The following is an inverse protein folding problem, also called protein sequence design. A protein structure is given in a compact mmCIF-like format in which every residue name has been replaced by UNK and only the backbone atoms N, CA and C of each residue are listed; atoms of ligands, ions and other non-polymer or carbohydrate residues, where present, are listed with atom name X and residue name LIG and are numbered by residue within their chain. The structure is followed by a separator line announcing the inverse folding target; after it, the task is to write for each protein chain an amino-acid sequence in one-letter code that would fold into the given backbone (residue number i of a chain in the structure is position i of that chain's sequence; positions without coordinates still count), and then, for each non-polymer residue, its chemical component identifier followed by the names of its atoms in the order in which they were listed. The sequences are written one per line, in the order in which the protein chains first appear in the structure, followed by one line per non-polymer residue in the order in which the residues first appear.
data_IF_897223882413
#
_entry.id   IF_897223882413
#
_cell.length_a   1.000
_cell.length_b   1.000
_cell.length_c   1.000
_cell.angle_alpha   90.00
_cell.angle_beta   90.00
_cell.angle_gamma   90.00
#
_symmetry.space_group_name_H-M   'P 1'
#
loop_
_entity.id
_entity.type
_entity.pdbx_description
1 polymer ?
#
# COMPACT_ATOMS: atom_id res chain seq x y z
N UNK A 1 -6.31 9.50 -12.51
CA UNK A 1 -6.90 9.32 -11.36
C UNK A 1 -8.59 8.96 -11.10
N UNK A 2 -8.78 8.50 -10.44
CA UNK A 2 -10.47 7.82 -10.24
C UNK A 2 -11.12 8.70 -8.62
N UNK A 3 -12.23 9.36 -9.24
CA UNK A 3 -13.19 10.38 -8.45
C UNK A 3 -14.31 10.23 -8.95
N UNK A 4 -14.67 10.83 -7.45
CA UNK A 4 -16.49 10.52 -7.28
C UNK A 4 -17.13 12.14 -8.45
N UNK A 5 -18.12 11.33 -8.82
CA UNK A 5 -18.97 12.52 -9.69
C UNK A 5 -19.47 13.52 -8.74
N UNK A 6 -19.46 13.35 -7.83
CA UNK A 6 -20.15 14.65 -6.63
C UNK A 6 -19.70 14.17 -5.21
N UNK A 7 -19.96 15.22 -4.67
CA UNK A 7 -19.00 15.61 -3.24
C UNK A 7 -17.95 16.69 -2.96
N UNK A 8 -18.12 17.28 -1.70
CA UNK A 8 -16.96 18.22 -1.73
C UNK A 8 -16.04 17.79 -0.40
N UNK A 9 -14.70 18.31 -0.20
CA UNK A 9 -13.88 18.04 0.75
C UNK A 9 -13.90 16.73 0.84
N UNK A 10 -13.52 16.14 -0.25
CA UNK A 10 -13.18 14.72 -0.52
C UNK A 10 -11.29 14.62 -0.85
N UNK A 11 -11.39 13.33 0.53
CA UNK A 11 -9.92 12.78 0.98
C UNK A 11 -8.90 12.09 -0.19
N UNK A 12 -7.90 12.21 -0.07
CA UNK A 12 -7.04 11.70 -1.42
C UNK A 12 -6.39 10.16 -0.85
N UNK A 13 -6.23 9.65 -2.00
CA UNK A 13 -5.77 7.98 -1.69
C UNK A 13 -4.75 8.37 -2.74
N UNK A 14 -3.14 8.46 -2.25
CA UNK A 14 -2.65 8.25 -3.48
C UNK A 14 -2.01 6.26 -3.42
N UNK A 15 -1.80 5.74 -4.41
CA UNK A 15 -1.90 4.03 -4.67
C UNK A 15 -0.50 3.86 -5.63
N UNK A 16 0.20 3.27 -5.01
CA UNK A 16 1.56 2.97 -5.68
C UNK A 16 1.52 1.55 -5.92
N UNK A 17 1.51 1.28 -7.12
CA UNK A 17 1.52 -0.28 -7.92
C UNK A 17 2.45 -1.14 -7.38
N UNK A 18 1.76 -2.53 -7.29
CA UNK A 18 3.23 -3.60 -7.03
C UNK A 18 4.24 -3.61 -8.02
N UNK A 19 5.47 -4.01 -8.32
CA UNK A 19 7.21 -4.31 -9.09
C UNK A 19 6.26 -4.51 -10.24
N UNK A 20 6.61 -3.90 -11.85
CA UNK A 20 6.53 -3.96 -12.66
C UNK A 20 5.30 -3.36 -13.71
N UNK A 21 4.33 -3.35 -12.37
CA UNK A 21 2.42 -2.86 -12.63
C UNK A 21 2.42 -1.46 -13.27
N UNK A 22 1.23 -1.09 -13.52
CA UNK A 22 1.00 0.78 -13.52
C UNK A 22 0.42 0.99 -13.03
N UNK A 23 -0.43 2.15 -13.86
CA UNK A 23 -1.24 3.61 -13.06
C UNK A 23 -2.98 2.71 -13.28
N UNK A 24 -2.53 1.69 -14.52
CA UNK A 24 -3.82 1.11 -15.05
C UNK A 24 -4.64 0.30 -14.03
N UNK A 25 -3.25 -1.24 -13.33
CA UNK A 25 -3.56 -1.82 -12.58
C UNK A 25 -4.78 -1.55 -11.10
N UNK A 26 -5.17 -2.63 -10.99
CA UNK A 26 -5.72 -2.18 -8.96
C UNK A 26 -7.19 -1.33 -8.81
N UNK A 27 -7.14 -1.23 -10.59
CA UNK A 27 -8.94 -0.39 -10.68
C UNK A 27 -10.28 -1.37 -10.00
N UNK A 28 -9.42 -2.83 -9.71
CA UNK A 28 -11.07 -3.00 -8.39
C UNK A 28 -10.95 -2.28 -7.19
N UNK A 29 -9.77 -1.83 -6.86
CA UNK A 29 -9.44 -1.06 -5.37
C UNK A 29 -9.89 0.84 -5.74
N UNK A 30 -9.48 1.13 -6.75
CA UNK A 30 -9.47 2.65 -7.12
C UNK A 30 -10.57 2.84 -7.44
N UNK A 31 -11.33 2.26 -8.20
CA UNK A 31 -12.78 2.75 -8.72
C UNK A 31 -13.55 2.40 -7.48
N UNK A 32 -13.33 1.44 -6.62
CA UNK A 32 -13.96 0.98 -5.18
C UNK A 32 -14.06 2.01 -4.37
N UNK A 33 -12.88 2.82 -4.13
CA UNK A 33 -12.65 3.89 -3.55
C UNK A 33 -13.43 5.12 -3.52
N UNK A 34 -12.58 5.00 -5.41
CA UNK A 34 -13.50 6.43 -5.46
C UNK A 34 -14.81 6.42 -5.70
N UNK A 35 -15.64 5.36 -5.52
CA UNK A 35 -17.18 5.28 -5.77
C UNK A 35 -17.61 5.34 -4.39
N UNK A 36 -16.67 5.65 -3.20
CA UNK A 36 -16.63 5.51 -1.91
C UNK A 36 -16.43 6.95 -1.17
N UNK A 37 -15.90 8.20 -2.14
CA UNK A 37 -15.82 9.30 -1.68
C UNK A 37 -14.46 9.84 -1.54
N UNK A 38 -13.39 9.20 -2.33
CA UNK A 38 -11.71 9.24 -2.33
C UNK A 38 -11.48 9.49 -3.81
N UNK A 39 -10.83 10.32 -3.89
CA UNK A 39 -9.72 10.83 -4.92
C UNK A 39 -8.54 9.93 -4.82
N UNK A 40 -8.26 9.48 -5.87
CA UNK A 40 -7.56 7.78 -5.81
C UNK A 40 -6.63 8.58 -7.38
N UNK A 41 -5.56 8.80 -6.61
CA UNK A 41 -4.29 9.25 -7.56
C UNK A 41 -2.96 7.95 -7.43
N UNK A 42 -3.38 7.45 -9.19
CA UNK A 42 -2.16 6.18 -8.89
C UNK A 42 -0.90 6.72 -10.15
N UNK A 43 0.24 7.13 -9.25
CA UNK A 43 1.32 7.26 -10.33
C UNK A 43 1.88 6.15 -11.09
N UNK A 44 2.48 6.05 -12.54
CA UNK A 44 3.36 5.01 -13.39
C UNK A 44 4.09 5.27 -12.53
N UNK A 45 5.11 4.20 -11.93
CA UNK A 45 6.68 4.47 -11.58
C UNK A 45 7.54 3.70 -12.41
N UNK A 46 8.71 4.49 -12.94
CA UNK A 46 9.92 3.68 -13.40
C UNK A 46 10.40 2.19 -13.75
N UNK A 47 10.03 1.75 -12.68
CA UNK A 47 10.03 0.16 -12.83
C UNK A 47 8.75 -0.66 -13.64
N UNK A 48 7.71 0.23 -13.92
CA UNK A 48 6.55 -0.40 -14.58
C UNK A 48 6.79 -0.84 -15.90
N UNK A 49 6.37 -2.38 -16.09
CA UNK A 49 6.48 -2.81 -17.85
C UNK A 49 6.53 -2.20 -18.61
N UNK A 50 5.31 -1.29 -18.87
CA UNK A 50 4.81 -0.49 -19.61
C UNK A 50 6.35 1.10 -20.18
N UNK A 51 7.25 1.03 -19.17
CA UNK A 51 7.90 2.30 -18.90
C UNK A 51 9.65 1.47 -19.76
N UNK A 52 9.04 0.24 -20.08
CA UNK A 52 10.19 -0.49 -20.91
C UNK A 52 11.84 -0.49 -20.34
N UNK A 53 12.05 -0.09 -18.39
CA UNK A 53 13.42 -0.17 -18.13
C UNK A 53 14.18 -0.60 -18.53
N UNK A 54 15.43 -1.22 -19.35
CA UNK A 54 15.99 -2.10 -19.79
C UNK A 54 16.97 -2.73 -18.19
N UNK A 55 17.28 -3.81 -18.47
CA UNK A 55 17.42 -4.77 -17.17
C UNK A 55 19.39 -4.46 -16.44
N UNK A 56 19.84 -3.61 -17.51
CA UNK A 56 21.11 -2.99 -16.68
C UNK A 56 21.30 -1.76 -16.62
N UNK A 57 19.66 -0.71 -16.78
CA UNK A 57 19.80 0.51 -16.71
C UNK A 57 20.45 0.82 -14.60
N UNK A 58 21.05 2.40 -14.81
CA UNK A 58 21.64 2.19 -14.09
C UNK A 58 20.65 2.72 -12.42
N UNK A 59 19.62 3.54 -12.74
CA UNK A 59 18.68 3.49 -12.26
C UNK A 59 17.72 2.81 -11.54
N UNK A 60 17.73 1.38 -11.00
CA UNK A 60 17.80 -0.02 -10.69
C UNK A 60 17.81 0.11 -9.43
N UNK A 61 19.12 0.00 -9.05
CA UNK A 61 19.63 0.23 -7.47
C UNK A 61 18.27 1.32 -6.84
N UNK A 62 18.16 1.81 -7.37
CA UNK A 62 17.37 3.29 -6.86
C UNK A 62 15.64 3.17 -6.91
N UNK A 63 15.43 1.99 -7.61
CA UNK A 63 13.94 2.41 -7.89
C UNK A 63 13.14 2.80 -6.46
N UNK A 64 13.92 2.01 -5.47
CA UNK A 64 12.92 2.32 -4.40
C UNK A 64 12.57 3.69 -4.13
N UNK A 65 14.54 4.55 -3.96
CA UNK A 65 13.95 6.00 -3.88
C UNK A 65 12.88 6.94 -5.20
N UNK A 66 13.33 6.57 -6.32
CA UNK A 66 12.76 7.19 -7.43
C UNK A 66 10.77 6.81 -7.07
N UNK A 67 10.58 5.47 -6.65
CA UNK A 67 9.25 5.57 -6.37
C UNK A 67 8.90 6.49 -5.20
N UNK A 68 9.69 6.85 -3.93
CA UNK A 68 9.10 7.68 -3.05
C UNK A 68 9.25 8.81 -3.56
N UNK A 69 9.73 9.97 -4.33
CA UNK A 69 9.74 10.68 -5.00
C UNK A 69 9.10 10.79 -6.28
N UNK A 70 8.56 9.82 -6.92
CA UNK A 70 7.04 10.28 -7.67
C UNK A 70 6.03 10.18 -7.07
N UNK A 71 5.90 9.78 -5.73
CA UNK A 71 4.49 9.66 -4.89
C UNK A 71 4.89 11.25 -4.19
N UNK A 72 6.00 11.99 -3.59
CA UNK A 72 6.48 13.03 -2.96
C UNK A 72 6.07 14.25 -4.33
N UNK A 73 6.00 13.81 -5.35
CA UNK A 73 6.03 14.66 -6.46
C UNK A 73 4.26 15.06 -6.82
N UNK A 74 3.71 13.87 -6.77
CA UNK A 74 1.87 13.76 -6.96
C UNK A 74 1.85 14.55 -5.83
N UNK A 75 2.06 14.39 -4.38
CA UNK A 75 1.54 15.63 -3.19
C UNK A 75 2.22 16.80 -3.94
N UNK A 76 2.97 17.42 -4.18
CA UNK A 76 3.83 18.71 -4.26
C UNK A 76 2.93 19.15 -5.61
N UNK A 77 2.03 18.45 -6.79
CA UNK A 77 1.55 19.02 -7.53
C UNK A 77 -0.22 18.19 -7.65
N UNK A 78 -0.48 18.02 -6.41
CA UNK A 78 -2.02 17.56 -6.13
C UNK A 78 -2.70 18.53 -6.71
N UNK A 79 -2.99 19.99 -6.95
CA UNK A 79 -3.51 20.77 -7.31
C UNK A 79 -3.38 20.99 -8.43
N UNK A 80 -2.43 20.87 -8.83
CA UNK A 80 -2.49 20.89 -10.45
C UNK A 80 -3.22 19.80 -11.39
N UNK A 81 -2.83 18.08 -10.62
CA UNK A 81 -3.81 16.74 -11.09
C UNK A 81 -4.97 16.98 -11.30
N UNK A 82 -5.52 17.28 -9.89
CA UNK A 82 -6.55 17.61 -9.58
C UNK A 82 -7.88 18.89 -10.58
N UNK A 83 -7.00 20.20 -10.95
CA UNK A 83 -7.44 20.85 -11.75
C UNK A 83 -7.52 20.53 -12.80
N UNK A 84 -6.64 19.10 -13.66
CA UNK A 84 -6.77 18.87 -14.98
C UNK A 84 -8.37 17.44 -15.25
N UNK A 85 -8.41 17.54 -13.48
CA UNK A 85 -9.74 16.46 -13.62
C UNK A 85 -11.24 16.88 -14.42
N UNK A 86 -11.60 17.08 -14.78
CA UNK A 86 -12.78 18.25 -15.31
C UNK A 86 -14.27 18.14 -13.83
N UNK A 87 -14.68 18.95 -13.62
CA UNK A 87 -15.57 19.17 -12.35
C UNK A 87 -15.06 18.50 -10.98
N UNK A 88 -13.42 18.31 -10.78
CA UNK A 88 -12.83 17.85 -9.72
C UNK A 88 -11.89 19.16 -8.59
N UNK A 89 -11.73 20.31 -9.36
CA UNK A 89 -11.26 21.12 -9.11
C UNK A 89 -12.07 22.03 -8.08
N UNK A 90 -11.35 22.85 -7.06
CA UNK A 90 -12.32 22.91 -5.30
C UNK A 90 -12.81 22.03 -4.50
N UNK A 91 -13.02 20.85 -5.33
CA UNK A 91 -13.49 19.83 -3.88
C UNK A 91 -12.73 18.85 -3.62
N UNK A 92 -11.27 18.96 -3.57
CA UNK A 92 -10.40 18.18 -2.63
C UNK A 92 -10.09 18.63 -1.30
N UNK A 93 -9.86 17.74 -0.48
CA UNK A 93 -9.16 18.02 0.83
C UNK A 93 -8.22 17.67 1.12
N UNK A 94 -6.67 18.64 0.40
CA UNK A 94 -5.27 18.03 0.76
C UNK A 94 -5.01 18.41 2.03
N UNK A 95 -5.52 18.38 3.24
CA UNK A 95 -5.58 18.14 4.61
C UNK A 95 -5.57 16.43 4.98
N UNK A 96 -6.56 15.86 4.32
CA UNK A 96 -6.38 14.26 4.28
C UNK A 96 -6.34 13.12 3.46
N UNK A 97 -5.08 13.01 3.61
CA UNK A 97 -3.91 12.43 2.18
C UNK A 97 -3.94 11.10 3.21
N UNK A 98 -3.97 10.04 2.70
CA UNK A 98 -3.67 8.54 3.01
C UNK A 98 -2.76 8.07 1.64
N UNK A 99 -1.81 7.48 2.02
CA UNK A 99 -1.17 6.54 0.92
C UNK A 99 -1.58 4.88 1.08
N UNK A 100 -1.60 3.87 -0.23
CA UNK A 100 -1.67 2.90 -0.36
C UNK A 100 -1.06 2.13 -1.28
N UNK A 101 -0.63 1.21 -0.99
CA UNK A 101 0.19 0.42 -2.38
C UNK A 101 0.45 -1.03 -1.35
N UNK A 102 0.48 -2.02 -2.97
CA UNK A 102 0.25 -3.13 -2.96
C UNK A 102 2.05 -3.80 -3.20
N UNK A 103 2.07 -4.62 -1.94
CA UNK A 103 3.82 -5.30 -2.86
C UNK A 103 5.06 -4.23 -2.01
N UNK A 104 5.84 -4.56 -3.55
CA UNK A 104 7.11 -2.88 -3.37
C UNK A 104 6.19 -1.68 -3.58
N UNK A 105 4.81 -1.78 -3.95
CA UNK A 105 4.20 -0.36 -3.57
C UNK A 105 3.66 -0.25 -2.49
N UNK A 106 3.51 -1.26 -1.62
CA UNK A 106 3.56 -1.03 -0.08
C UNK A 106 4.30 -0.55 1.19
N UNK A 107 5.77 -1.39 0.39
CA UNK A 107 7.27 -0.49 0.79
C UNK A 107 7.14 0.86 0.31
N UNK A 108 6.81 1.28 -0.97
CA UNK A 108 6.77 3.01 -1.05
C UNK A 108 6.08 3.69 0.01
N UNK A 109 4.75 3.49 -0.03
CA UNK A 109 3.66 3.69 1.13
C UNK A 109 4.19 3.73 2.59
N UNK A 110 4.72 2.77 2.67
CA UNK A 110 6.02 2.78 4.46
C UNK A 110 6.25 3.57 4.57
N UNK A 111 7.52 4.10 3.70
CA UNK A 111 8.24 4.79 3.57
C UNK A 111 8.02 6.33 3.91
N UNK A 112 6.99 6.94 3.50
CA UNK A 112 6.22 7.91 3.47
C UNK A 112 5.66 7.75 4.95
N UNK A 113 5.58 6.80 5.50
CA UNK A 113 4.76 6.77 6.76
C UNK A 113 5.73 7.10 7.63
N UNK A 114 7.08 6.69 7.36
CA UNK A 114 8.78 6.63 8.28
C UNK A 114 9.11 5.01 8.41
N UNK A 115 8.92 3.82 7.42
CA UNK A 115 9.93 3.05 7.01
C UNK A 115 10.81 3.85 6.90
N UNK A 116 12.01 3.69 7.30
CA UNK A 116 13.52 3.47 6.95
C UNK A 116 14.23 2.45 6.00
N UNK A 117 14.53 2.89 4.96
CA UNK A 117 15.22 2.02 4.00
C UNK A 117 17.02 2.14 4.33
N UNK A 118 17.54 1.24 4.53
CA UNK A 118 18.67 1.36 4.44
C UNK A 118 19.28 1.11 3.23
N UNK A 119 19.74 2.59 2.61
CA UNK A 119 20.40 2.68 1.17
C UNK A 119 21.49 1.97 1.16
N UNK A 120 21.48 1.28 0.00
CA UNK A 120 22.61 -0.32 -0.20
C UNK A 120 24.16 0.89 -0.65
N UNK A 121 24.01 1.79 -1.24
CA UNK A 121 24.81 2.13 -1.59
C UNK A 121 25.48 3.77 -0.74
N UNK A 122 24.72 4.24 0.25
CA UNK A 122 25.57 5.22 1.46
C UNK A 122 25.71 4.40 2.61
N UNK A 123 24.82 2.88 2.99
CA UNK A 123 25.06 2.68 4.14
C UNK A 123 23.62 3.44 5.27
N UNK A 124 23.22 4.65 4.88
CA UNK A 124 22.74 5.36 5.53
C UNK A 124 20.92 4.85 5.63
N UNK A 125 20.33 4.86 6.67
CA UNK A 125 18.97 5.23 7.13
C UNK A 125 18.04 6.69 6.32
N UNK A 126 17.88 6.96 5.43
CA UNK A 126 16.86 8.15 5.34
C UNK A 126 15.58 7.95 5.73
N UNK A 127 15.27 9.37 6.59
CA UNK A 127 13.82 9.75 7.15
C UNK A 127 13.45 10.68 5.31
N UNK A 128 12.48 9.68 4.93
CA UNK A 128 11.39 9.93 3.50
C UNK A 128 10.32 10.39 4.12
N UNK A 129 9.97 10.53 5.25
CA UNK A 129 8.93 10.38 5.58
C UNK A 129 7.80 11.62 5.00
N UNK A 130 6.37 11.61 4.79
CA UNK A 130 6.08 13.11 4.08
C UNK A 130 5.10 13.64 5.00
N UNK A 131 4.96 14.65 5.96
CA UNK A 131 4.19 14.84 7.02
C UNK A 131 3.14 14.87 6.30
N UNK A 132 2.49 15.21 5.03
CA UNK A 132 1.27 15.97 4.89
C UNK A 132 0.44 14.32 4.91
N UNK A 133 1.11 13.28 4.70
CA UNK A 133 0.55 11.62 4.68
C UNK A 133 0.10 11.34 6.13
N UNK A 134 -1.51 11.14 6.20
CA UNK A 134 -2.24 10.85 7.40
C UNK A 134 -1.72 9.95 8.12
N UNK A 135 -2.01 8.54 7.29
CA UNK A 135 -2.33 7.03 7.26
C UNK A 135 -2.01 6.56 6.40
N UNK A 136 -1.78 4.66 6.10
CA UNK A 136 -1.46 4.33 5.03
C UNK A 136 -1.79 2.75 4.92
N UNK A 137 -2.67 2.26 3.75
CA UNK A 137 -2.46 1.11 3.80
C UNK A 137 -1.60 0.06 2.94
N UNK A 138 -1.05 -1.44 3.89
CA UNK A 138 0.08 -1.70 3.35
C UNK A 138 -0.92 -3.11 2.79
N UNK A 139 -0.51 -3.35 1.60
CA UNK A 139 -1.04 -4.64 0.93
C UNK A 139 0.31 -5.75 0.51
N UNK A 140 0.03 -6.95 1.55
CA UNK A 140 0.67 -7.96 0.81
C UNK A 140 2.60 -7.39 0.59
N UNK A 141 2.71 -6.63 1.46
CA UNK A 141 4.17 -5.50 1.23
C UNK A 141 5.21 -6.56 2.09
N UNK A 142 6.76 -6.18 1.65
CA UNK A 142 8.08 -6.71 2.16
C UNK A 142 7.85 -6.61 3.76
N UNK A 143 8.41 -7.74 4.10
CA UNK A 143 8.76 -7.70 5.52
C UNK A 143 10.64 -7.12 5.86
N UNK A 144 11.19 -7.45 6.80
CA UNK A 144 12.09 -6.99 7.02
C UNK A 144 12.95 -8.42 6.60
N UNK A 145 14.22 -8.66 5.33
CA UNK A 145 14.51 -9.67 4.97
C UNK A 145 16.01 -10.37 5.80
N UNK A 146 16.72 -9.27 6.18
CA UNK A 146 17.85 -10.15 6.92
C UNK A 146 18.44 -10.76 6.25
N UNK A 147 19.17 -11.99 7.12
CA UNK A 147 19.90 -12.97 6.16
C UNK A 147 18.86 -14.05 5.78
N UNK A 148 17.73 -13.83 6.16
CA UNK A 148 16.76 -14.42 5.39
C UNK A 148 16.17 -14.42 3.60
N UNK A 149 16.48 -13.35 3.22
CA UNK A 149 16.44 -12.83 1.83
C UNK A 149 16.96 -14.13 1.05
N UNK A 150 16.68 -14.81 -0.38
CA UNK A 150 17.08 -15.25 -1.22
C UNK A 150 18.04 -14.74 -1.73
N UNK A 151 18.63 -15.62 -2.31
CA UNK A 151 20.32 -14.97 -3.20
C UNK A 151 19.89 -14.07 -4.59
N UNK A 152 18.73 -14.48 -5.10
CA UNK A 152 18.41 -13.17 -5.42
C UNK A 152 17.66 -12.17 -5.65
N UNK A 153 16.93 -11.96 -4.08
CA UNK A 153 16.43 -10.58 -3.69
C UNK A 153 17.70 -10.13 -2.34
N UNK A 154 18.85 -10.64 -2.11
CA UNK A 154 19.88 -10.25 -1.68
C UNK A 154 20.58 -9.55 -2.33
N UNK A 155 20.97 -10.26 -3.74
CA UNK A 155 21.59 -9.54 -5.15
C UNK A 155 20.96 -8.68 -5.51
N UNK A 156 19.69 -8.23 -5.91
CA UNK A 156 18.73 -7.61 -6.83
C UNK A 156 17.80 -6.06 -5.70
N UNK A 157 17.63 -6.68 -4.83
CA UNK A 157 16.64 -5.93 -4.29
C UNK A 157 17.04 -5.67 -2.57
N UNK A 158 18.73 -4.88 -2.50
CA UNK A 158 19.21 -4.96 -1.48
C UNK A 158 18.71 -4.27 0.10
N UNK A 159 17.50 -3.25 -0.81
CA UNK A 159 17.29 -2.30 0.48
C UNK A 159 16.11 -3.34 1.40
N UNK A 160 15.82 -4.19 0.57
CA UNK A 160 14.94 -5.29 1.66
C UNK A 160 15.62 -5.94 2.68
N UNK A 161 16.84 -6.04 3.12
CA UNK A 161 18.22 -6.54 3.69
C UNK A 161 17.12 -5.94 5.85
N UNK A 162 17.30 -4.15 5.41
CA UNK A 162 17.00 -3.68 6.95
C UNK A 162 15.92 -2.50 6.47
N UNK A 163 15.12 -2.77 6.14
CA UNK A 163 14.00 -2.02 6.61
C UNK A 163 13.70 -1.91 8.01
N UNK A 164 13.51 -0.53 8.69
CA UNK A 164 13.52 0.24 10.12
C UNK A 164 11.84 0.72 10.08
N UNK A 165 11.00 -0.45 10.69
CA UNK A 165 9.38 -0.09 10.96
C UNK A 165 9.56 0.98 12.42
N UNK A 166 10.71 1.06 13.07
CA UNK A 166 10.84 1.70 14.56
C UNK A 166 9.96 3.32 14.03
N UNK A 167 10.43 3.78 13.52
CA UNK A 167 9.71 5.26 13.09
C UNK A 167 8.58 5.33 12.43
N UNK A 168 7.81 4.26 11.66
CA UNK A 168 6.21 4.27 11.38
C UNK A 168 5.35 4.12 12.49
N UNK A 169 5.15 5.46 12.62
CA UNK A 169 4.17 5.87 13.90
C UNK A 169 3.04 6.27 13.47
N UNK A 170 2.33 6.77 12.27
CA UNK A 170 1.24 6.84 11.61
C UNK A 170 0.31 5.55 11.39
N UNK A 171 -0.77 5.63 11.46
CA UNK A 171 -1.65 4.47 12.04
C UNK A 171 -1.76 3.69 10.24
N UNK A 172 -1.91 2.26 10.21
CA UNK A 172 -1.51 1.47 9.39
C UNK A 172 -2.39 0.50 9.49
N UNK A 173 -3.24 0.06 8.52
CA UNK A 173 -3.95 -0.73 8.06
C UNK A 173 -2.96 -1.88 6.92
N UNK A 174 -2.26 -3.27 7.45
CA UNK A 174 -1.65 -3.89 6.89
C UNK A 174 -2.52 -5.44 6.54
N UNK A 175 -2.37 -5.52 5.02
CA UNK A 175 -3.09 -7.11 4.43
C UNK A 175 -2.49 -7.26 4.11
N UNK A 176 -2.48 -9.30 5.02
CA UNK A 176 -1.58 -9.58 4.62
C UNK A 176 -2.52 -11.10 4.45
N UNK A 177 -1.93 -12.25 3.21
CA UNK A 177 -2.26 -13.55 2.76
C UNK A 177 -1.96 -14.36 3.17
N UNK A 178 -2.60 -15.31 4.62
CA UNK A 178 -2.10 -16.44 5.33
C UNK A 178 -0.87 -17.70 4.24
N UNK A 179 -1.19 -17.27 2.84
CA UNK A 179 -0.79 -17.85 1.88
C UNK A 179 0.43 -17.47 1.22
N UNK A 180 0.66 -16.55 1.34
CA UNK A 180 1.61 -14.92 0.90
C UNK A 180 3.11 -16.03 0.78
N UNK A 181 3.40 -16.97 -0.12
CA UNK A 181 5.02 -17.40 0.04
C UNK A 181 5.41 -16.45 -1.09
N UNK A 182 6.90 -16.14 -0.64
CA UNK A 182 7.21 -14.93 -1.00
C UNK A 182 8.71 -15.02 -1.65
N UNK A 183 8.50 -15.49 -2.97
CA UNK A 183 9.79 -16.02 -3.53
C UNK A 183 11.57 -15.19 -3.16
N UNK A 184 11.46 -13.49 -2.52
CA UNK A 184 12.23 -12.94 -1.92
C UNK A 184 12.71 -13.32 -0.74
N UNK A 185 12.06 -14.48 0.13
CA UNK A 185 12.80 -14.79 1.73
C UNK A 185 12.00 -16.56 1.83
N UNK A 186 13.03 -16.76 2.51
CA UNK A 186 13.18 -18.33 2.95
C UNK A 186 11.42 -18.56 4.31
N UNK A 187 11.22 -17.09 4.44
CA UNK A 187 10.60 -16.79 5.57
C UNK A 187 9.30 -17.38 5.30
N UNK A 188 8.24 -17.81 5.88
CA UNK A 188 7.20 -17.72 5.25
C UNK A 188 5.83 -16.29 5.33
N UNK A 189 4.43 -16.49 5.27
CA UNK A 189 3.46 -15.77 5.01
C UNK A 189 3.68 -14.68 6.11
N UNK A 190 3.71 -15.18 7.12
CA UNK A 190 4.13 -13.89 8.01
C UNK A 190 5.10 -12.72 8.00
N UNK A 191 5.47 -13.04 6.89
CA UNK A 191 6.87 -12.09 6.75
C UNK A 191 5.97 -10.91 6.16
N UNK A 192 5.39 -10.82 5.52
CA UNK A 192 4.29 -9.64 5.06
C UNK A 192 3.42 -8.95 6.24
N UNK A 193 3.62 -9.59 7.45
CA UNK A 193 2.32 -9.39 8.75
C UNK A 193 3.74 -7.96 9.25
N UNK A 194 5.41 -8.39 8.66
CA UNK A 194 5.89 -7.46 9.65
C UNK A 194 5.84 -5.76 9.93
N UNK A 195 5.12 -5.29 8.79
CA UNK A 195 5.26 -4.01 9.24
C UNK A 195 4.09 -3.56 10.21
N UNK A 196 2.70 -4.45 10.28
CA UNK A 196 2.57 -4.53 11.75
C UNK A 196 2.98 -5.31 13.03
N UNK A 197 3.53 -6.02 13.20
CA UNK A 197 4.43 -6.05 14.21
C UNK A 197 5.46 -5.21 14.69
N UNK A 198 6.36 -4.71 13.56
CA UNK A 198 7.84 -4.21 13.98
C UNK A 198 7.55 -3.09 14.21
N UNK A 199 5.94 -1.82 13.95
CA UNK A 199 6.42 -1.15 14.02
C UNK A 199 5.29 -0.54 15.71
N UNK A 200 5.86 0.85 16.04
CA UNK A 200 4.85 1.05 16.90
C UNK A 200 3.36 1.88 16.51
N UNK A 201 2.50 2.69 17.64
CA UNK A 201 2.14 3.50 17.39
C UNK A 201 0.56 2.54 17.05
N UNK A 202 -0.55 3.13 16.74
CA UNK A 202 -1.52 2.68 16.09
C UNK A 202 -2.03 1.78 14.61
N UNK A 203 -1.91 0.31 14.86
CA UNK A 203 -2.20 -0.66 13.93
C UNK A 203 -2.95 -1.78 13.68
N UNK A 204 -3.37 -1.91 12.74
CA UNK A 204 -4.33 -3.02 12.29
C UNK A 204 -3.82 -4.33 10.98
N UNK A 205 -4.34 -5.28 11.48
CA UNK A 205 -3.60 -6.40 10.80
C UNK A 205 -5.02 -7.27 10.53
N UNK A 206 -4.95 -7.11 8.87
CA UNK A 206 -6.05 -8.35 8.53
C UNK A 206 -5.46 -9.06 7.77
N UNK A 207 -6.05 -10.26 8.21
CA UNK A 207 -5.14 -11.79 7.92
C UNK A 207 -6.21 -12.07 6.63
N UNK A 208 -6.27 -12.80 5.88
CA UNK A 208 -7.16 -13.25 4.70
C UNK A 208 -6.90 -14.40 4.58
N UNK A 209 -7.39 -15.04 5.12
CA UNK A 209 -7.38 -16.95 5.00
C UNK A 209 -7.55 -17.73 3.55
N UNK A 210 -6.39 -18.54 2.93
CA UNK A 210 -6.12 -19.01 2.18
C UNK A 210 -6.15 -17.43 0.54
N UNK A 211 -5.32 -16.17 1.09
CA UNK A 211 -4.97 -15.89 0.00
C UNK A 211 -3.28 -15.49 0.16
N UNK A 212 -2.93 -15.34 -1.77
CA UNK A 212 -2.01 -15.41 -2.01
C UNK A 212 -1.20 -13.40 -1.64
N UNK A 213 -0.81 -13.59 -2.77
CA UNK A 213 0.32 -12.37 -2.74
C UNK A 213 -0.86 -11.14 -3.27
N UNK A 214 -1.75 -11.61 -4.42
CA UNK A 214 -2.47 -10.59 -4.99
C UNK A 214 -3.62 -10.75 -4.29
N UNK A 215 -3.98 -11.14 -3.27
CA UNK A 215 -5.07 -11.15 -2.16
C UNK A 215 -6.36 -11.41 -2.75
N UNK A 216 -6.32 -12.25 -3.65
CA UNK A 216 -7.81 -12.92 -4.18
C UNK A 216 -7.48 -12.04 -5.97
N UNK A 217 -7.17 -11.40 -5.99
CA UNK A 217 -7.04 -10.39 -7.34
C UNK A 217 -7.49 -8.86 -7.42
N UNK A 218 -7.22 -8.52 -6.05
CA UNK A 218 -7.18 -7.00 -6.44
C UNK A 218 -6.28 -6.58 -7.19
N UNK A 219 -5.45 -6.39 -7.76
CA UNK A 219 -4.56 -5.94 -9.37
C UNK A 219 -5.87 -6.16 -10.34
N UNK A 220 -6.69 -6.98 -10.57
CA UNK A 220 -7.45 -7.08 -11.82
C UNK A 220 -6.75 -7.79 -12.58
N UNK A 221 -7.98 -7.84 -13.35
CA UNK A 221 -7.74 -9.72 -14.46
C UNK A 221 -6.96 -9.29 -15.61
N UNK A 222 -6.36 -7.88 -15.49
CA UNK A 222 -5.19 -7.63 -16.45
C UNK A 222 -4.02 -8.35 -15.64
N UNK A 223 -3.60 -8.52 -15.23
CA UNK A 223 -2.68 -9.38 -14.36
C UNK A 223 -2.86 -10.87 -14.13
N UNK A 224 -2.05 -11.44 -15.34
CA UNK A 224 -2.25 -13.40 -15.58
C UNK A 224 -1.65 -13.87 -14.05
N UNK A 225 -1.00 -13.07 -13.05
CA UNK A 225 -0.37 -14.29 -12.50
C UNK A 225 -1.02 -14.09 -11.05
N UNK A 226 -2.34 -14.01 -10.75
CA UNK A 226 -3.28 -13.93 -9.70
C UNK A 226 -3.47 -15.78 -9.75
N UNK A 227 -2.85 -16.59 -8.21
CA UNK A 227 -3.59 -17.83 -8.35
C UNK A 227 -4.19 -18.37 -7.46
N UNK A 228 -4.85 -17.27 -6.84
CA UNK A 228 -5.92 -17.21 -5.82
C UNK A 228 -7.13 -17.13 -5.99
N UNK A 229 -7.24 -16.68 -7.34
CA UNK A 229 -8.59 -15.89 -7.74
C UNK A 229 -10.18 -15.77 -7.02
N UNK A 230 -10.34 -14.92 -5.96
CA UNK A 230 -11.51 -14.76 -5.32
C UNK A 230 -12.47 -13.81 -4.77
N UNK A 231 -13.47 -13.47 -5.77
CA UNK A 231 -14.27 -12.21 -5.49
C UNK A 231 -14.60 -11.91 -4.01
N UNK A 232 -15.13 -12.44 -3.50
CA UNK A 232 -15.33 -12.55 -1.86
C UNK A 232 -14.21 -12.08 -0.87
N UNK A 233 -12.81 -12.16 -1.45
CA UNK A 233 -11.54 -11.90 -0.68
C UNK A 233 -11.29 -10.62 -1.14
N UNK A 234 -11.37 -10.37 -2.47
CA UNK A 234 -11.95 -8.95 -3.36
C UNK A 234 -12.75 -7.62 -2.12
N UNK A 235 -13.76 -7.94 -2.21
CA UNK A 235 -14.70 -7.36 -1.69
C UNK A 235 -14.44 -7.41 -0.16
N UNK A 236 -14.16 -8.23 0.68
CA UNK A 236 -13.34 -8.09 1.76
C UNK A 236 -13.11 -7.33 2.30
N UNK A 237 -11.20 -6.89 1.12
CA UNK A 237 -10.13 -6.02 1.11
C UNK A 237 -10.77 -4.55 0.87
N UNK A 238 -11.85 -4.34 0.04
CA UNK A 238 -12.58 -3.57 -0.50
C UNK A 238 -13.37 -2.31 0.92
N UNK A 239 -14.27 -3.94 1.15
CA UNK A 239 -14.78 -3.01 2.51
C UNK A 239 -14.00 -2.64 3.77
N UNK A 240 -13.38 -3.41 3.55
CA UNK A 240 -12.32 -3.01 5.21
C UNK A 240 -11.46 -1.85 5.18
N UNK A 241 -10.47 -1.96 3.55
CA UNK A 241 -9.65 -0.92 3.90
C UNK A 241 -10.40 0.29 3.32
N UNK A 242 -11.33 0.64 2.99
CA UNK A 242 -12.57 1.72 2.72
C UNK A 242 -13.31 2.32 3.34
N UNK A 243 -13.45 1.25 4.95
CA UNK A 243 -13.69 1.76 6.28
C UNK A 243 -12.68 2.24 7.21
N UNK A 244 -11.72 1.44 7.13
CA UNK A 244 -10.41 1.99 7.70
C UNK A 244 -9.78 3.47 7.28
N UNK A 245 -10.11 3.74 5.77
CA UNK A 245 -9.23 4.81 5.42
C UNK A 245 -10.19 6.09 5.98
N UNK A 246 -11.83 5.65 5.76
CA UNK A 246 -13.09 6.71 6.27
C UNK A 246 -12.82 7.25 7.38
N UNK A 247 -11.91 6.14 8.79
CA UNK A 247 -12.04 6.42 10.33
C UNK A 247 -11.14 7.32 10.28
N UNK A 248 -9.34 6.68 9.70
CA UNK A 248 -8.08 7.78 9.81
C UNK A 248 -8.36 8.71 8.98
N UNK A 249 -8.89 9.42 8.01
CA UNK A 249 -9.33 10.63 7.68
C UNK A 249 -10.24 11.16 8.06
N UNK A 250 -10.95 10.68 9.19
CA UNK A 250 -11.87 11.71 10.13
C UNK A 250 -13.71 11.92 8.77
N UNK A 251 -13.56 11.06 8.12
CA UNK A 251 -14.51 10.99 7.36
C UNK A 251 -16.24 10.07 7.44
N UNK A 252 -15.74 9.26 8.31
CA UNK A 252 -16.67 8.23 9.41
C UNK A 252 -16.19 7.52 9.90
N UNK A 253 -16.70 7.22 11.05
CA UNK A 253 -16.18 5.65 11.90
C UNK A 253 -16.73 4.78 12.32
N UNK A 254 -18.00 4.65 11.70
CA UNK A 254 -19.22 3.86 12.27
C UNK A 254 -18.78 2.22 11.39
N UNK A 255 -18.35 2.47 10.19
CA UNK A 255 -17.94 1.19 9.56
C UNK A 255 -17.37 0.58 9.97
N UNK A 256 -15.84 1.38 10.34
CA UNK A 256 -14.55 0.52 10.74
C UNK A 256 -15.05 -0.16 12.21
N UNK A 257 -16.09 0.44 13.15
CA UNK A 257 -16.39 -0.01 13.98
C UNK A 257 -16.86 -1.49 13.93
N UNK A 258 -17.42 -1.52 13.01
CA UNK A 258 -18.49 -2.21 12.38
C UNK A 258 -17.88 -3.99 12.04
N UNK A 259 -16.97 -3.36 11.40
CA UNK A 259 -15.50 -3.77 10.57
C UNK A 259 -14.85 -4.47 11.97
N UNK A 260 -14.48 -3.74 12.48
CA UNK A 260 -13.26 -4.79 13.66
C UNK A 260 -14.17 -5.26 14.66
N UNK A 261 -15.68 -5.19 15.00
CA UNK A 261 -16.42 -6.53 15.70
C UNK A 261 -16.61 -7.95 14.78
N UNK A 262 -16.67 -7.36 13.24
CA UNK A 262 -17.21 -8.80 12.16
C UNK A 262 -15.93 -9.77 12.21
N UNK A 263 -14.39 -8.47 12.41
CA UNK A 263 -13.84 -9.60 12.08
C UNK A 263 -12.96 -9.67 13.21
N UNK A 264 -13.15 -9.28 14.29
CA UNK A 264 -12.22 -9.52 15.82
C UNK A 264 -12.13 -11.18 16.18
N UNK A 265 -13.07 -11.42 15.80
CA UNK A 265 -13.76 -12.79 16.25
C UNK A 265 -12.90 -14.02 15.52
N UNK A 266 -13.24 -15.75 15.89
CA UNK A 266 -12.52 -16.76 15.17
C UNK A 266 -13.01 -16.71 13.39
N UNK A 267 -14.24 -16.33 13.87
CA UNK A 267 -15.75 -16.94 13.17
C UNK A 267 -15.53 -16.64 11.46
N UNK A 268 -15.18 -15.64 11.35
CA UNK A 268 -15.19 -15.19 9.88
C UNK A 268 -14.11 -15.96 9.18
N UNK A 269 -14.96 -16.50 7.92
CA UNK A 269 -14.54 -17.85 6.80
C UNK A 269 -13.10 -16.93 6.36
N UNK A 270 -13.15 -15.80 5.81
CA UNK A 270 -12.47 -14.74 5.41
C UNK A 270 -11.38 -14.27 5.55
N UNK A 271 -11.08 -14.34 6.54
CA UNK A 271 -9.85 -13.43 7.35
C UNK A 271 -10.27 -12.73 8.90
N UNK A 272 -9.26 -12.67 9.66
CA UNK A 272 -9.33 -12.01 11.09
C UNK A 272 -8.77 -10.65 10.90
N UNK A 273 -9.16 -9.22 11.89
CA UNK A 273 -8.80 -8.37 11.92
C UNK A 273 -8.15 -8.66 13.40
N UNK A 274 -6.93 -7.54 13.28
CA UNK A 274 -6.50 -7.58 14.57
C UNK A 274 -5.63 -6.11 15.03
N UNK A 275 -5.99 -5.48 16.18
CA UNK A 275 -5.33 -3.92 16.46
C UNK A 275 -4.70 -4.22 17.57
N UNK A 276 -3.47 -3.13 17.54
CA UNK A 276 -3.01 -2.40 18.60
C UNK A 276 -2.66 -1.22 18.50
N UNK A 277 -3.21 -0.47 19.78
CA UNK A 277 -3.20 1.01 20.11
C UNK A 277 -1.58 1.15 20.37
N UNK A 278 -1.36 2.63 20.57
CA UNK A 278 0.24 2.92 20.04
C UNK A 278 0.37 2.98 22.10
#
# INVERSE_FOLDING_TARGET
VSAPVTGRGLPVVVFAHGFGASSEGYRPLADYWAARGFVVVQPTHLDAKTVGLAADDPRRPGLWRYRVEDVRRVLDRLDVLVGQVPGLAGRVDQERIAVAGHSFGGQTAGVLLGLRVLDPETGRAEDLSDPRVRAGVLLATAGRGGDALTPFAAGNLPWLRGPEFAHMTAPVLVVAGDRDASPLTVRGPEWTADPYVLSPGEKSLLTLFGAEHFLGGISGYEVAETTDENPARVALVQEVTTAYLRHVLGVGSQEWEAVRRALGGEAHPLGRLVSKSG
#
